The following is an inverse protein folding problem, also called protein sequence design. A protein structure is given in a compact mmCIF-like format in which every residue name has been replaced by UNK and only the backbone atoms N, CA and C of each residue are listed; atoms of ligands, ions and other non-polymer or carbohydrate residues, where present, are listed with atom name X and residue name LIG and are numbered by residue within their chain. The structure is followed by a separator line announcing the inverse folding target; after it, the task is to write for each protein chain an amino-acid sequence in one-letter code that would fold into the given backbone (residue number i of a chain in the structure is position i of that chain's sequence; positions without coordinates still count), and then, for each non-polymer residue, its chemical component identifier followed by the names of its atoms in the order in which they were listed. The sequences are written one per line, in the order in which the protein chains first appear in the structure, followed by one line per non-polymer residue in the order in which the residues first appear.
data_IF_497660687017
#
_entry.id   IF_497660687017
#
_cell.length_a   1.000
_cell.length_b   1.000
_cell.length_c   1.000
_cell.angle_alpha   90.00
_cell.angle_beta   90.00
_cell.angle_gamma   90.00
#
_symmetry.space_group_name_H-M   'P 1'
#
loop_
_entity.id
_entity.type
_entity.pdbx_description
1 polymer ?
#
# COMPACT_ATOMS: atom_id res chain seq x y z
N UNK A 1 -10.96 2.40 -1.42
CA UNK A 1 -12.04 1.97 -0.53
C UNK A 1 -12.88 4.08 -0.88
N UNK A 2 -13.94 3.74 -1.65
CA UNK A 2 -14.84 4.32 -1.94
C UNK A 2 -15.87 4.74 -0.77
N UNK A 3 -16.20 5.89 -0.22
CA UNK A 3 -17.29 6.58 0.28
C UNK A 3 -18.48 7.46 -0.66
N UNK A 4 -19.59 6.30 -0.68
CA UNK A 4 -20.77 6.72 -1.47
C UNK A 4 -21.63 7.43 -0.29
N UNK A 5 -22.24 8.46 -1.02
CA UNK A 5 -23.63 9.14 0.16
C UNK A 5 -24.87 9.40 -0.61
N UNK A 6 -26.13 8.91 0.32
CA UNK A 6 -27.08 8.86 0.10
C UNK A 6 -27.65 9.83 1.15
N UNK A 7 -28.04 11.27 1.00
CA UNK A 7 -28.35 12.01 1.97
C UNK A 7 -28.31 13.33 1.77
N UNK A 8 -28.82 14.43 2.35
CA UNK A 8 -29.37 15.98 2.41
C UNK A 8 -27.97 16.88 2.70
N UNK A 9 -27.11 16.40 3.56
CA UNK A 9 -25.42 17.12 3.98
C UNK A 9 -24.78 17.06 3.01
N UNK A 10 -24.14 18.19 2.34
CA UNK A 10 -23.04 18.48 1.87
C UNK A 10 -22.21 17.60 1.59
N UNK A 11 -21.45 17.50 0.80
CA UNK A 11 -20.33 16.52 0.45
C UNK A 11 -19.04 17.18 1.22
N UNK A 12 -18.95 18.15 1.75
CA UNK A 12 -17.86 19.38 2.11
C UNK A 12 -17.26 18.55 3.35
N UNK A 13 -19.06 18.75 4.70
CA UNK A 13 -18.43 17.46 5.54
C UNK A 13 -18.03 16.28 5.48
N UNK A 14 -18.16 15.48 5.00
CA UNK A 14 -17.41 13.83 5.05
C UNK A 14 -16.15 14.02 4.36
N UNK A 15 -15.33 14.84 2.98
CA UNK A 15 -14.24 15.18 2.83
C UNK A 15 -13.54 16.11 4.63
N UNK A 16 -14.40 16.79 5.18
CA UNK A 16 -13.80 17.37 6.26
C UNK A 16 -13.25 16.26 7.67
N UNK A 17 -14.13 15.33 7.62
CA UNK A 17 -13.91 14.37 8.36
C UNK A 17 -13.02 13.48 8.09
N UNK A 18 -12.62 13.22 6.81
CA UNK A 18 -11.35 12.59 6.08
C UNK A 18 -9.89 13.46 6.37
N UNK A 19 -10.36 14.80 6.15
CA UNK A 19 -9.29 15.55 6.54
C UNK A 19 -8.41 15.51 7.55
N UNK A 20 -10.01 15.58 8.68
CA UNK A 20 -9.30 15.18 9.83
C UNK A 20 -8.94 14.07 10.81
N UNK A 21 -8.73 12.92 9.97
CA UNK A 21 -8.39 11.70 10.27
C UNK A 21 -6.61 11.68 9.75
N UNK A 22 -5.75 10.96 10.97
CA UNK A 22 -4.85 10.59 11.12
C UNK A 22 -4.09 9.14 10.55
N UNK A 23 -3.25 9.27 9.47
CA UNK A 23 -2.79 7.96 9.59
C UNK A 23 -2.14 7.01 10.18
N UNK A 24 -2.12 6.04 10.44
CA UNK A 24 -1.38 5.33 11.35
C UNK A 24 0.15 5.00 11.44
N UNK A 25 1.06 5.71 12.10
CA UNK A 25 2.70 5.00 11.90
C UNK A 25 2.97 3.54 13.16
N UNK A 26 4.16 2.68 12.21
CA UNK A 26 4.38 1.66 12.81
C UNK A 26 5.88 1.70 12.42
N UNK A 27 6.36 0.81 13.23
CA UNK A 27 8.19 0.13 13.04
C UNK A 27 8.17 -1.06 12.48
N UNK A 28 8.80 -0.88 11.33
CA UNK A 28 9.45 -1.98 10.71
C UNK A 28 10.81 -2.04 10.80
N UNK A 29 11.61 -3.20 11.15
CA UNK A 29 13.19 -3.44 11.02
C UNK A 29 13.69 -2.01 11.45
N UNK A 30 13.24 -1.42 12.40
CA UNK A 30 13.92 -0.83 12.87
C UNK A 30 13.11 1.00 12.66
N UNK A 31 13.17 0.58 11.48
CA UNK A 31 12.34 2.45 10.54
C UNK A 31 10.96 2.43 10.73
N UNK A 32 11.05 4.08 11.36
CA UNK A 32 9.87 4.35 11.05
C UNK A 32 8.59 4.31 9.35
N UNK A 33 7.57 3.77 9.70
CA UNK A 33 6.72 3.54 8.54
C UNK A 33 5.39 4.47 8.95
N UNK A 34 4.63 5.15 7.83
CA UNK A 34 3.68 5.68 7.91
C UNK A 34 2.72 5.57 7.17
N UNK A 35 1.29 5.42 7.29
CA UNK A 35 0.16 4.89 6.36
C UNK A 35 0.02 6.58 5.53
N UNK A 36 -0.95 6.52 4.91
CA UNK A 36 -1.31 7.87 4.18
C UNK A 36 -3.08 8.02 4.10
N UNK A 37 -4.21 8.76 3.76
CA UNK A 37 -5.04 8.81 3.60
C UNK A 37 -5.96 9.99 2.94
N UNK A 38 -5.93 10.02 1.62
CA UNK A 38 -6.22 10.91 0.81
C UNK A 38 -7.51 10.80 0.21
N UNK A 39 -7.98 11.88 -0.27
CA UNK A 39 -9.84 12.30 -0.98
C UNK A 39 -9.02 12.24 -2.78
N UNK A 40 -9.17 10.67 -3.49
CA UNK A 40 -8.76 11.36 -4.77
C UNK A 40 -10.25 11.04 -6.03
N UNK A 41 -10.68 11.37 -5.62
CA UNK A 41 -12.19 11.55 -6.44
C UNK A 41 -13.08 12.18 -5.67
N UNK A 42 -14.19 12.75 -6.28
CA UNK A 42 -15.46 13.27 -5.76
C UNK A 42 -16.52 13.65 -7.13
N UNK A 43 -17.57 12.77 -7.06
CA UNK A 43 -18.37 12.80 -8.10
C UNK A 43 -20.10 13.22 -7.51
N UNK A 44 -20.36 13.66 -8.62
CA UNK A 44 -21.98 14.10 -7.96
C UNK A 44 -22.54 15.31 -8.76
N UNK A 45 -23.82 15.50 -8.91
CA UNK A 45 -25.03 16.76 -9.53
C UNK A 45 -24.43 16.39 -10.92
N UNK A 46 -26.07 17.14 -11.62
CA UNK A 46 -26.59 16.16 -12.39
C UNK A 46 -27.07 17.44 -13.74
N UNK A 47 -26.66 18.58 -12.86
CA UNK A 47 -26.64 20.69 -13.84
C UNK A 47 -25.99 21.39 -12.75
N UNK A 48 -25.57 22.62 -13.25
CA UNK A 48 -25.11 23.52 -12.87
C UNK A 48 -25.56 24.03 -11.86
N UNK A 49 -26.85 24.49 -12.01
CA UNK A 49 -27.97 24.99 -11.21
C UNK A 49 -28.51 24.10 -9.89
N UNK A 50 -28.37 22.87 -9.82
CA UNK A 50 -29.65 22.26 -9.58
C UNK A 50 -28.11 21.38 -8.03
N UNK A 51 -28.94 21.73 -6.85
CA UNK A 51 -27.79 21.19 -5.38
C UNK A 51 -28.08 19.67 -5.80
N UNK A 52 -26.86 18.43 -5.87
CA UNK A 52 -27.28 16.78 -5.58
C UNK A 52 -27.76 16.77 -4.85
N UNK A 53 -28.57 15.34 -5.16
CA UNK A 53 -29.21 15.30 -4.12
C UNK A 53 -28.12 13.68 -3.64
N UNK A 54 -27.48 13.58 -4.37
CA UNK A 54 -25.97 13.05 -3.63
C UNK A 54 -24.46 13.12 -3.98
N UNK A 55 -23.18 12.57 -3.76
CA UNK A 55 -22.18 12.31 -3.99
C UNK A 55 -21.58 11.50 -3.80
N UNK A 56 -20.66 10.66 -4.85
CA UNK A 56 -19.24 9.48 -4.14
C UNK A 56 -18.14 10.25 -3.88
N UNK A 57 -17.54 9.54 -2.33
CA UNK A 57 -16.34 10.62 -2.47
C UNK A 57 -15.07 9.31 -2.41
N UNK A 58 -14.25 9.10 -3.21
CA UNK A 58 -12.99 8.34 -2.95
C UNK A 58 -12.10 8.32 -2.21
N UNK A 59 -12.12 7.39 -1.55
CA UNK A 59 -10.67 8.11 -0.43
C UNK A 59 -9.50 6.16 -0.76
N UNK A 60 -8.10 6.85 -0.82
CA UNK A 60 -7.24 5.91 -0.77
C UNK A 60 -6.53 6.54 0.17
N UNK A 61 -6.76 4.73 0.72
CA UNK A 61 -5.74 4.65 2.05
C UNK A 61 -4.04 3.68 1.19
N UNK A 62 -3.22 4.32 2.44
CA UNK A 62 -2.09 3.05 2.30
C UNK A 62 -1.55 3.15 3.49
N UNK A 63 -1.89 1.52 3.97
CA UNK A 63 -2.02 0.91 4.98
C UNK A 63 -0.51 0.93 5.50
N UNK A 64 -0.20 0.44 6.64
CA UNK A 64 0.58 0.13 7.54
C UNK A 64 0.49 -1.05 8.30
N UNK A 65 1.42 -1.72 8.83
CA UNK A 65 0.83 -2.91 10.03
C UNK A 65 0.28 -2.14 11.21
N UNK A 66 -0.78 -3.14 11.59
CA UNK A 66 -1.35 -2.20 12.90
C UNK A 66 -2.36 -1.73 12.99
N UNK A 67 -2.59 -0.61 12.96
CA UNK A 67 -3.72 -0.19 13.57
C UNK A 67 -4.44 0.42 11.81
N UNK A 68 -5.72 0.82 11.51
CA UNK A 68 -6.13 1.14 10.58
C UNK A 68 -6.48 2.38 10.64
N UNK A 69 -6.92 3.79 9.75
CA UNK A 69 -7.67 5.02 9.39
C UNK A 69 -8.53 4.60 9.95
N UNK A 70 -9.63 5.87 10.64
CA UNK A 70 -10.93 5.34 11.71
C UNK A 70 -11.47 5.82 10.52
N UNK A 71 -11.59 5.06 9.22
CA UNK A 71 -13.12 5.78 8.54
C UNK A 71 -14.14 5.35 8.19
N UNK A 72 -14.48 4.79 9.90
CA UNK A 72 -16.28 4.54 10.30
C UNK A 72 -16.48 6.11 11.12
N UNK A 73 -15.82 6.36 11.05
CA UNK A 73 -15.69 7.99 11.86
C UNK A 73 -16.97 8.90 10.83
N UNK A 74 -16.65 8.68 9.23
CA UNK A 74 -17.39 9.66 8.44
C UNK A 74 -18.81 9.27 8.40
N UNK A 75 -19.20 8.05 9.33
CA UNK A 75 -20.69 7.31 9.63
C UNK A 75 -21.13 8.74 10.40
N UNK A 76 -20.62 9.53 11.03
CA UNK A 76 -20.88 10.64 11.89
C UNK A 76 -21.55 11.64 11.14
N UNK A 77 -21.41 11.73 10.05
CA UNK A 77 -22.13 12.91 8.87
C UNK A 77 -23.73 12.08 8.43
N UNK A 78 -24.69 12.75 8.95
CA UNK A 78 -25.92 12.03 9.00
C UNK A 78 -25.72 11.69 7.54
N UNK A 79 -26.38 10.01 6.71
CA UNK A 79 -26.51 10.14 5.30
C UNK A 79 -25.39 9.54 4.92
N UNK A 80 -23.93 9.34 5.23
CA UNK A 80 -22.85 8.92 4.97
C UNK A 80 -22.66 7.07 5.00
N UNK A 81 -22.18 6.92 3.98
CA UNK A 81 -22.39 5.05 4.21
C UNK A 81 -21.30 5.17 3.47
N UNK A 82 -19.94 4.11 3.95
CA UNK A 82 -18.90 3.84 3.09
C UNK A 82 -19.26 2.31 2.84
N UNK A 83 -18.41 1.99 2.05
CA UNK A 83 -18.11 0.85 1.52
C UNK A 83 -16.86 0.38 1.09
N UNK A 84 -15.84 -0.77 1.31
CA UNK A 84 -14.78 -0.84 1.12
C UNK A 84 -14.59 -1.57 -0.52
N UNK A 85 -14.03 -1.08 -1.78
CA UNK A 85 -13.93 -1.64 -3.11
C UNK A 85 -12.99 -2.76 -3.04
N UNK A 86 -11.18 -2.00 -2.67
CA UNK A 86 -10.25 -2.81 -2.18
C UNK A 86 -9.82 -2.88 -1.15
N UNK A 87 -9.48 -4.03 -0.61
CA UNK A 87 -8.83 -3.66 0.76
C UNK A 87 -7.45 -5.24 0.52
N UNK A 88 -6.67 -4.69 0.54
CA UNK A 88 -4.99 -4.93 0.09
C UNK A 88 -4.22 -5.27 1.62
N UNK A 89 -3.92 -6.11 2.41
CA UNK A 89 -3.30 -6.05 3.60
C UNK A 89 -2.04 -5.44 3.07
N UNK A 90 -1.21 -4.57 4.28
CA UNK A 90 0.57 -4.25 4.01
C UNK A 90 0.85 -5.54 3.89
N UNK A 91 2.42 -5.19 3.73
CA UNK A 91 3.49 -6.46 4.00
C UNK A 91 4.21 -5.72 4.72
N UNK A 92 4.91 -6.49 5.84
CA UNK A 92 5.83 -6.30 6.45
C UNK A 92 6.57 -7.56 6.75
N UNK A 93 8.14 -7.59 6.65
CA UNK A 93 8.89 -8.92 7.30
C UNK A 93 8.43 -8.47 8.51
N UNK A 94 8.58 -9.53 9.37
CA UNK A 94 8.47 -9.56 10.93
C UNK A 94 9.97 -10.77 10.99
N UNK A 95 10.53 -11.27 10.42
CA UNK A 95 12.05 -11.77 10.87
C UNK A 95 13.02 -10.87 10.37
N UNK A 96 14.21 -10.47 10.79
CA UNK A 96 15.17 -9.41 11.09
C UNK A 96 16.42 -10.76 10.34
N UNK A 97 16.18 -11.71 11.03
CA UNK A 97 17.44 -12.67 10.04
C UNK A 97 16.79 -12.88 8.86
N UNK A 98 15.77 -13.37 8.49
CA UNK A 98 15.43 -13.36 6.93
C UNK A 98 15.28 -12.49 6.01
N UNK A 99 15.14 -10.98 6.71
CA UNK A 99 15.45 -9.96 5.92
C UNK A 99 16.86 -9.31 5.67
N UNK A 100 18.03 -9.71 6.33
CA UNK A 100 19.35 -9.54 6.29
C UNK A 100 20.02 -10.96 5.12
N UNK A 101 19.21 -11.52 5.75
CA UNK A 101 19.99 -13.15 4.46
C UNK A 101 19.40 -12.60 3.27
N UNK A 102 18.11 -11.81 3.31
CA UNK A 102 18.07 -11.46 1.51
C UNK A 102 18.98 -10.08 1.31
N UNK A 103 19.13 -9.60 2.41
CA UNK A 103 19.86 -8.52 1.71
C UNK A 103 21.39 -8.89 1.65
N UNK A 104 21.97 -10.07 1.59
CA UNK A 104 23.45 -10.37 2.19
C UNK A 104 23.01 -11.21 0.55
N UNK A 105 22.03 -11.77 0.27
CA UNK A 105 21.85 -12.48 -1.02
C UNK A 105 21.73 -11.31 -2.27
N UNK A 106 21.21 -10.29 -2.13
CA UNK A 106 21.31 -8.87 -2.88
C UNK A 106 22.84 -8.71 -3.20
N UNK A 107 23.44 -8.12 -2.17
CA UNK A 107 24.53 -7.29 -2.10
C UNK A 107 25.62 -8.73 -2.77
N UNK A 108 25.23 -10.18 -2.73
CA UNK A 108 26.06 -11.41 -3.32
C UNK A 108 25.96 -10.94 -5.07
N UNK A 109 24.48 -10.36 -5.29
CA UNK A 109 24.18 -10.85 -6.76
C UNK A 109 24.83 -9.68 -7.58
N UNK A 110 24.79 -8.52 -6.42
CA UNK A 110 24.74 -6.58 -7.56
C UNK A 110 26.42 -6.23 -7.07
N UNK A 111 26.25 -5.06 -7.83
CA UNK A 111 27.48 -4.28 -7.40
C UNK A 111 27.91 -2.77 -6.90
N UNK A 112 26.20 -2.66 -6.08
CA UNK A 112 25.91 -1.69 -5.59
C UNK A 112 25.26 -2.08 -4.20
N UNK A 113 25.86 -1.54 -2.78
CA UNK A 113 24.96 -1.59 -1.53
C UNK A 113 23.55 -1.82 -2.15
N UNK A 114 22.99 -3.05 -1.32
CA UNK A 114 21.32 -2.84 -1.20
C UNK A 114 20.88 -2.57 0.38
N UNK A 115 19.90 -1.73 0.26
CA UNK A 115 19.12 -1.59 1.30
C UNK A 115 17.70 -2.09 1.53
N UNK A 116 16.92 -1.85 2.75
CA UNK A 116 16.00 -2.12 2.67
C UNK A 116 15.26 -0.99 2.38
N UNK A 117 14.05 -0.84 1.70
CA UNK A 117 13.26 0.23 1.73
C UNK A 117 11.49 -0.24 1.40
N UNK A 118 10.89 1.16 2.06
CA UNK A 118 9.41 0.84 2.04
C UNK A 118 8.82 1.40 0.77
N UNK A 119 7.85 0.52 0.08
CA UNK A 119 7.56 1.15 -0.86
C UNK A 119 5.59 1.37 -0.43
N UNK A 120 5.03 2.25 -1.01
CA UNK A 120 3.54 2.64 -1.33
C UNK A 120 2.56 1.61 -1.81
N UNK A 121 3.71 0.21 -2.38
CA UNK A 121 2.72 -0.69 -3.30
C UNK A 121 1.93 -1.63 -2.43
N UNK A 122 1.01 -1.74 -3.18
CA UNK A 122 0.18 -3.52 -2.83
C UNK A 122 1.03 -4.53 -4.03
N UNK A 123 0.75 -5.12 -2.69
CA UNK A 123 1.27 -6.85 -3.69
C UNK A 123 0.63 -7.83 -3.37
N UNK A 124 0.46 -8.89 -3.63
CA UNK A 124 0.17 -10.47 -2.96
C UNK A 124 0.88 -11.14 -1.90
N UNK A 125 1.86 -10.35 -1.79
CA UNK A 125 3.26 -10.46 -0.24
C UNK A 125 2.05 -10.41 1.04
N UNK A 126 1.75 -9.50 0.95
CA UNK A 126 0.54 -9.07 2.05
C UNK A 126 -0.24 -9.98 1.98
N UNK A 127 -1.26 -10.81 1.79
CA UNK A 127 -2.04 -11.91 1.72
C UNK A 127 -1.30 -12.93 2.24
N UNK A 128 0.05 -13.30 1.82
CA UNK A 128 1.35 -14.22 2.40
C UNK A 128 1.60 -13.67 3.87
N UNK A 129 1.72 -13.05 4.03
CA UNK A 129 1.87 -12.12 5.09
C UNK A 129 1.42 -12.10 6.37
N UNK A 130 -0.03 -12.08 6.06
CA UNK A 130 -1.25 -12.16 6.63
C UNK A 130 -1.69 -13.91 7.24
N UNK A 131 -1.11 -14.31 6.19
CA UNK A 131 -0.98 -16.10 6.63
C UNK A 131 -0.14 -16.48 7.50
N UNK A 132 1.01 -15.80 7.68
CA UNK A 132 1.74 -15.99 8.76
C UNK A 132 3.32 -16.53 8.14
N UNK A 133 3.10 -16.08 6.79
CA UNK A 133 4.49 -16.31 5.37
C UNK A 133 5.56 -15.27 5.74
N UNK A 134 6.68 -15.22 6.30
CA UNK A 134 7.84 -13.82 6.36
C UNK A 134 8.16 -14.43 4.71
N UNK A 135 7.89 -12.52 4.57
CA UNK A 135 8.16 -12.01 3.22
C UNK A 135 9.15 -11.12 3.25
N UNK A 136 10.17 -10.83 2.14
CA UNK A 136 10.25 -9.96 1.24
C UNK A 136 9.56 -10.18 0.07
N UNK A 137 9.49 -8.34 -0.87
CA UNK A 137 9.79 -8.32 -1.86
C UNK A 137 10.78 -7.78 -2.69
N UNK A 138 11.08 -8.08 -4.02
CA UNK A 138 12.39 -7.50 -4.73
C UNK A 138 12.29 -8.63 -5.82
N UNK A 139 12.28 -7.19 -7.05
CA UNK A 139 12.43 -7.85 -8.32
C UNK A 139 12.80 -6.79 -9.50
N UNK A 140 12.78 -7.18 -10.45
CA UNK A 140 13.60 -5.99 -11.49
C UNK A 140 12.38 -5.14 -11.65
N UNK A 141 12.55 -3.80 -11.96
CA UNK A 141 11.65 -2.75 -12.36
C UNK A 141 12.44 -1.74 -12.62
N UNK A 142 12.70 -0.74 -13.89
CA UNK A 142 12.94 0.29 -14.05
C UNK A 142 12.06 1.47 -13.58
N UNK A 143 12.57 2.12 -12.54
CA UNK A 143 11.98 3.33 -11.87
C UNK A 143 10.85 4.63 -12.72
N UNK A 144 10.05 4.86 -12.20
CA UNK A 144 9.23 5.39 -13.07
C UNK A 144 8.59 4.39 -14.71
N UNK A 145 8.51 3.08 -15.39
CA UNK A 145 8.24 2.65 -16.06
C UNK A 145 6.82 1.72 -15.41
N UNK A 146 6.86 1.08 -14.18
CA UNK A 146 5.71 0.29 -14.06
C UNK A 146 4.34 0.71 -14.37
N UNK A 147 3.77 0.09 -15.14
CA UNK A 147 2.41 -0.13 -15.68
C UNK A 147 2.36 0.67 -16.63
N UNK A 148 3.29 0.89 -17.62
CA UNK A 148 3.59 1.95 -19.08
C UNK A 148 3.07 0.94 -19.83
N UNK A 149 2.98 1.26 -21.14
CA UNK A 149 3.65 0.87 -22.39
C UNK A 149 4.62 0.37 -22.66
N UNK A 150 5.67 1.24 -21.99
CA UNK A 150 7.40 0.72 -22.61
C UNK A 150 8.29 0.38 -21.55
N UNK A 151 7.42 -0.26 -20.14
CA UNK A 151 7.55 -1.10 -19.13
C UNK A 151 8.81 -2.30 -19.84
N UNK A 152 10.27 -1.68 -20.03
CA UNK A 152 11.16 -2.51 -19.83
C UNK A 152 11.70 -3.10 -18.46
N UNK A 153 12.96 -4.09 -18.59
CA UNK A 153 13.44 -5.05 -17.99
C UNK A 153 15.26 -5.13 -18.49
N UNK A 154 16.32 -4.61 -18.16
CA UNK A 154 17.48 -5.56 -18.40
C UNK A 154 17.58 -6.59 -17.99
N UNK A 155 17.88 -7.77 -19.28
CA UNK A 155 18.42 -9.09 -19.33
C UNK A 155 19.49 -9.63 -17.71
N UNK A 156 19.86 -8.38 -18.09
CA UNK A 156 21.50 -7.76 -16.72
C UNK A 156 20.99 -8.00 -15.24
N UNK A 157 19.75 -7.33 -15.35
CA UNK A 157 19.03 -6.92 -14.12
C UNK A 157 18.29 -8.07 -13.64
N UNK A 158 17.62 -9.22 -14.55
CA UNK A 158 17.01 -10.63 -14.45
C UNK A 158 17.62 -11.20 -14.43
N UNK A 159 19.44 -11.47 -14.85
CA UNK A 159 20.10 -12.48 -14.10
C UNK A 159 20.71 -12.20 -12.77
N UNK A 160 20.62 -11.06 -12.40
CA UNK A 160 21.23 -10.86 -10.57
C UNK A 160 19.44 -11.28 -9.86
N UNK A 161 18.37 -10.74 -10.37
CA UNK A 161 17.31 -11.05 -9.19
C UNK A 161 17.18 -12.84 -9.37
N UNK A 162 17.90 -13.64 -10.18
CA UNK A 162 18.00 -15.09 -10.38
C UNK A 162 18.46 -15.28 -9.28
N UNK A 163 20.28 -14.80 -9.48
CA UNK A 163 20.86 -15.45 -8.49
C UNK A 163 20.44 -14.80 -6.94
N UNK A 164 20.05 -13.46 -6.48
CA UNK A 164 19.21 -13.11 -5.56
C UNK A 164 18.48 -13.93 -4.72
N UNK A 165 17.27 -14.62 -5.54
CA UNK A 165 16.28 -15.53 -5.00
C UNK A 165 16.87 -17.06 -5.06
N UNK A 166 17.94 -17.60 -6.01
CA UNK A 166 19.01 -18.63 -5.33
C UNK A 166 19.41 -18.68 -4.00
N UNK A 167 20.17 -17.42 -3.51
CA UNK A 167 20.52 -17.83 -2.52
C UNK A 167 19.91 -17.88 -1.16
N UNK A 168 18.90 -17.55 -0.92
CA UNK A 168 18.22 -17.34 0.20
C UNK A 168 17.28 -19.11 0.26
N UNK A 169 16.97 -19.47 -1.30
CA UNK A 169 16.16 -20.89 -1.55
C UNK A 169 16.88 -22.08 -1.23
N UNK A 170 18.14 -21.77 -1.35
CA UNK A 170 19.27 -22.75 -1.72
C UNK A 170 20.17 -23.25 -0.05
N UNK A 171 19.44 -22.20 1.10
CA UNK A 171 19.83 -22.05 2.23
C UNK A 171 19.08 -22.83 3.21
N UNK A 172 17.75 -23.14 2.76
CA UNK A 172 16.65 -23.19 3.54
C UNK A 172 16.45 -22.21 4.46
N UNK A 173 14.98 -22.55 5.11
CA UNK A 173 14.94 -22.19 6.37
C UNK A 173 15.79 -22.41 7.83
N UNK A 174 15.97 -21.17 7.98
CA UNK A 174 16.38 -21.06 9.35
C UNK A 174 16.02 -22.24 10.64
N UNK A 175 16.64 -23.23 10.81
CA UNK A 175 16.06 -24.05 11.65
C UNK A 175 16.04 -23.71 13.05
#
# INVERSE_FOLDING_TARGET
LTVGRRGRAPPEDAVDVVRGLSAPETTVLGSRVRGSVAVTGIEGGSAWNVIPDGCSVTIDERTVPGERVALERTESVDGVEWTVDQDLPPMACDDEAFAEAALAAADAAQGATPEHVTKPHATDAGWLAAAGVTCVVAGAAEPGEAHTATESVSIEVLDRCRRLYRGPAERGPAA
#
